data_IF_074453306901
#
_entry.id   IF_074453306901
#
_cell.length_a   1.000
_cell.length_b   1.000
_cell.length_c   1.000
_cell.angle_alpha   90.00
_cell.angle_beta   90.00
_cell.angle_gamma   90.00
#
_symmetry.space_group_name_H-M   'P 1'
#
loop_
_entity.id
_entity.type
_entity.pdbx_description
1 polymer ?
#
# COMPACT_ATOMS: atom_id res chain seq x y z
N UNK A 1 -3.13 8.39 26.92
CA UNK A 1 -3.98 7.48 25.50
C UNK A 1 -3.39 7.76 23.99
N UNK A 2 -1.93 7.41 23.54
CA UNK A 2 -1.39 7.79 22.72
C UNK A 2 -1.78 7.00 21.25
N UNK A 3 -2.87 7.92 20.39
CA UNK A 3 -3.32 7.32 19.52
C UNK A 3 -2.66 6.62 18.34
N UNK A 4 -2.11 5.28 18.72
CA UNK A 4 -1.69 4.36 17.91
C UNK A 4 -2.98 4.24 16.50
N UNK A 5 -2.88 4.95 15.65
CA UNK A 5 -4.01 4.53 14.48
C UNK A 5 -3.01 4.43 13.59
N UNK A 6 -2.20 2.92 13.76
CA UNK A 6 -1.30 2.41 12.53
C UNK A 6 -2.08 2.40 11.58
N UNK A 7 -1.20 2.49 10.47
CA UNK A 7 -1.74 3.01 9.34
C UNK A 7 -3.23 2.65 8.65
N UNK A 8 -4.25 3.21 8.02
CA UNK A 8 -5.02 2.77 7.62
C UNK A 8 -4.69 1.95 6.05
N UNK A 9 -5.24 0.49 5.96
CA UNK A 9 -4.79 -0.31 5.22
C UNK A 9 -6.55 -0.32 4.54
N UNK A 10 -6.56 -0.43 3.17
CA UNK A 10 -7.69 -0.61 2.10
C UNK A 10 -7.85 -2.80 2.85
N UNK A 11 -9.12 -2.83 3.38
CA UNK A 11 -9.98 -4.39 3.65
C UNK A 11 -10.95 -4.53 2.56
N UNK A 12 -11.11 -4.10 1.86
CA UNK A 12 -12.41 -3.94 1.43
C UNK A 12 -12.03 -2.88 -0.13
N UNK A 13 -12.37 -3.84 -1.12
CA UNK A 13 -11.77 -3.12 -2.62
C UNK A 13 -13.49 -3.71 -3.35
N UNK A 14 -13.59 -3.02 -4.35
CA UNK A 14 -14.49 -3.23 -5.47
C UNK A 14 -14.07 -4.26 -6.32
N UNK A 15 -13.74 -5.55 -6.86
CA UNK A 15 -13.25 -6.10 -7.49
C UNK A 15 -14.51 -6.59 -8.91
N UNK A 16 -13.37 -6.19 -9.85
CA UNK A 16 -14.08 -6.20 -11.33
C UNK A 16 -14.43 -7.59 -11.62
N UNK A 17 -12.96 -8.46 -11.52
CA UNK A 17 -13.53 -9.93 -12.04
C UNK A 17 -14.67 -10.66 -10.84
N UNK A 18 -14.89 -10.59 -9.69
CA UNK A 18 -15.57 -11.05 -8.85
C UNK A 18 -17.33 -10.08 -8.95
N UNK A 19 -17.41 -8.80 -9.37
CA UNK A 19 -18.48 -8.31 -9.44
C UNK A 19 -18.78 -7.67 -8.03
N UNK A 20 -18.36 -7.50 -6.89
CA UNK A 20 -18.48 -7.22 -5.86
C UNK A 20 -17.20 -6.49 -4.97
N UNK A 21 -17.47 -5.65 -3.58
CA UNK A 21 -16.35 -5.60 -2.83
C UNK A 21 -15.90 -7.13 -2.51
N UNK A 22 -14.96 -6.59 -2.24
CA UNK A 22 -14.43 -8.36 -1.72
C UNK A 22 -12.66 -8.13 -1.25
N UNK A 23 -12.66 -8.70 -0.16
CA UNK A 23 -11.43 -8.38 0.85
C UNK A 23 -9.74 -8.44 -0.01
N UNK A 24 -9.25 -7.65 0.28
CA UNK A 24 -8.14 -7.48 -0.33
C UNK A 24 -6.99 -7.79 0.71
N UNK A 25 -5.60 -8.52 0.06
CA UNK A 25 -4.41 -8.08 0.73
C UNK A 25 -3.24 -7.53 0.00
N UNK A 26 -2.62 -6.14 1.13
CA UNK A 26 -1.35 -5.87 0.02
C UNK A 26 -0.22 -6.50 -0.23
N UNK A 27 0.40 -6.27 -0.85
CA UNK A 27 1.60 -6.67 -1.56
C UNK A 27 2.13 -5.95 -2.00
N UNK A 28 3.28 -5.61 -1.14
CA UNK A 28 5.04 -4.68 -2.41
C UNK A 28 5.57 -5.54 -3.20
N UNK A 29 5.06 -4.56 -3.82
CA UNK A 29 6.07 -4.33 -5.22
C UNK A 29 7.33 -3.69 -5.57
N UNK A 30 7.16 -2.45 -4.73
CA UNK A 30 8.67 -2.00 -5.30
C UNK A 30 9.08 -1.06 -3.87
N UNK A 31 10.19 -0.99 -3.39
CA UNK A 31 11.31 -0.02 -2.55
C UNK A 31 11.47 1.29 -3.24
N UNK A 32 10.89 2.38 -3.25
CA UNK A 32 11.81 3.38 -3.67
C UNK A 32 12.32 4.34 -2.56
N UNK A 33 13.34 5.21 -2.95
CA UNK A 33 14.07 6.02 -2.16
C UNK A 33 13.20 6.79 -0.73
N UNK A 34 11.88 7.12 -1.63
CA UNK A 34 10.88 8.02 -0.72
C UNK A 34 9.66 7.13 -0.44
N UNK A 35 9.95 5.91 -0.38
CA UNK A 35 8.90 5.11 0.13
C UNK A 35 8.54 3.63 -0.61
N UNK A 36 7.25 3.27 -0.53
CA UNK A 36 6.84 1.86 -0.70
C UNK A 36 5.77 1.42 -1.42
N UNK A 37 5.58 0.99 -2.76
CA UNK A 37 4.70 0.96 -3.74
C UNK A 37 3.95 -0.50 -3.51
N UNK A 38 2.83 -0.79 -3.36
CA UNK A 38 1.84 -1.71 -2.51
C UNK A 38 1.16 -1.88 -3.86
N UNK A 39 0.53 -3.10 -4.36
CA UNK A 39 -0.47 -3.52 -4.92
C UNK A 39 -2.11 -4.13 -3.99
N UNK A 40 -2.75 -4.10 -4.28
CA UNK A 40 -4.26 -4.78 -3.66
C UNK A 40 -4.69 -6.00 -4.41
N UNK A 41 -4.66 -7.06 -4.01
CA UNK A 41 -4.98 -8.13 -4.61
C UNK A 41 -6.16 -8.93 -3.99
N UNK A 42 -7.51 -8.61 -4.71
CA UNK A 42 -8.44 -9.44 -4.19
C UNK A 42 -8.33 -10.94 -3.62
N UNK A 43 -8.53 -11.04 -2.28
CA UNK A 43 -8.32 -12.36 -1.94
C UNK A 43 -9.24 -13.56 -2.57
N UNK A 44 -10.32 -13.50 -3.09
CA UNK A 44 -10.94 -14.68 -4.18
C UNK A 44 -9.94 -14.61 -5.18
N UNK A 45 -10.08 -13.48 -5.73
CA UNK A 45 -9.41 -14.29 -7.19
C UNK A 45 -8.10 -14.20 -7.46
N UNK A 46 -7.56 -13.48 -6.76
CA UNK A 46 -6.19 -12.86 -6.81
C UNK A 46 -5.56 -12.48 -7.98
N UNK A 47 -6.71 -11.31 -8.36
CA UNK A 47 -6.20 -9.94 -9.38
C UNK A 47 -6.11 -9.01 -8.75
N UNK A 48 -5.43 -7.65 -9.21
CA UNK A 48 -5.32 -6.70 -8.93
C UNK A 48 -6.11 -5.71 -8.91
N UNK A 49 -6.55 -5.09 -7.77
CA UNK A 49 -8.05 -4.09 -7.58
C UNK A 49 -7.83 -2.93 -7.27
N UNK A 50 -6.40 -2.57 -7.28
CA UNK A 50 -5.78 -1.62 -6.93
C UNK A 50 -4.58 -0.78 -6.13
N UNK A 51 -4.07 -0.16 -6.16
CA UNK A 51 -2.30 0.14 -5.86
C UNK A 51 -2.01 1.19 -4.64
N UNK A 52 -1.34 1.34 -3.27
CA UNK A 52 -1.11 2.29 -3.06
C UNK A 52 0.39 2.24 -2.54
N UNK A 53 1.04 4.14 -2.46
CA UNK A 53 2.30 4.36 -2.09
C UNK A 53 2.45 4.60 -0.79
N UNK A 54 2.87 4.00 0.11
CA UNK A 54 3.65 4.47 1.47
C UNK A 54 4.40 5.34 1.22
N UNK A 55 4.67 6.84 1.89
CA UNK A 55 5.98 8.01 1.67
C UNK A 55 6.38 7.45 3.13
N UNK A 56 7.53 6.73 2.91
CA UNK A 56 8.37 7.28 4.27
C UNK A 56 8.78 8.73 4.96
N UNK A 57 8.48 9.02 5.65
CA UNK A 57 9.12 10.33 6.34
C UNK A 57 10.72 10.31 6.14
N UNK A 58 10.72 11.77 5.22
CA UNK A 58 11.99 11.66 4.12
C UNK A 58 13.10 11.13 5.45
N UNK A 59 13.64 10.60 5.15
CA UNK A 59 15.52 10.49 5.85
C UNK A 59 16.40 11.40 5.19
N UNK A 60 15.98 12.81 5.63
CA UNK A 60 16.89 13.64 4.90
C UNK A 60 19.02 13.59 5.66
N UNK A 61 18.38 12.42 4.53
CA UNK A 61 20.13 11.83 3.75
C UNK A 61 20.36 13.21 3.14
N UNK A 62 20.97 14.13 3.66
CA UNK A 62 21.73 15.55 2.85
C UNK A 62 23.08 14.69 2.65
N UNK A 63 23.00 14.01 1.45
CA UNK A 63 24.26 14.22 0.83
C UNK A 63 24.96 15.32 0.06
N UNK A 64 25.71 15.89 0.84
CA UNK A 64 26.31 17.30 0.39
C UNK A 64 27.33 16.28 0.18
N UNK A 65 27.58 16.15 -1.10
CA UNK A 65 28.58 16.47 -1.69
C UNK A 65 29.75 17.48 -1.68
N UNK A 66 30.56 17.49 -0.78
CA UNK A 66 31.67 19.04 -1.34
C UNK A 66 32.64 19.24 -2.44
#
# INVERSE_FOLDING_TARGET
MEQSFDQFNASLLYCQKCGRAMPVRARLLLILPDGELYDYLCQGCGGSVGSKTERAPARAGLITVR
#
